data_IF_360102432117
#
_entry.id   IF_360102432117
#
_cell.length_a   1.000
_cell.length_b   1.000
_cell.length_c   1.000
_cell.angle_alpha   90.00
_cell.angle_beta   90.00
_cell.angle_gamma   90.00
#
_symmetry.space_group_name_H-M   'P 1'
#
loop_
_entity.id
_entity.type
_entity.pdbx_description
1 polymer ?
#
# COMPACT_ATOMS: atom_id res chain seq x y z
N UNK A 1 -18.33 -8.13 -14.07
CA UNK A 1 -17.23 -7.70 -14.56
C UNK A 1 -16.54 -8.58 -15.42
N UNK A 2 -15.70 -9.65 -14.34
CA UNK A 2 -15.37 -10.63 -15.37
C UNK A 2 -15.86 -12.03 -15.78
N UNK A 3 -15.85 -12.41 -16.96
CA UNK A 3 -16.57 -13.83 -17.46
C UNK A 3 -15.39 -14.77 -18.12
N UNK A 4 -15.16 -15.79 -17.14
CA UNK A 4 -14.35 -16.21 -17.02
C UNK A 4 -14.12 -17.55 -18.41
N UNK A 5 -13.15 -17.81 -19.21
CA UNK A 5 -12.66 -18.80 -20.31
C UNK A 5 -12.19 -20.28 -19.84
N UNK A 6 -12.49 -21.09 -20.62
CA UNK A 6 -11.81 -22.33 -20.22
C UNK A 6 -10.96 -22.83 -19.49
N UNK A 7 -10.15 -21.47 -19.36
CA UNK A 7 -8.79 -21.35 -19.02
C UNK A 7 -9.03 -20.76 -17.14
N UNK A 8 -10.28 -20.01 -16.90
CA UNK A 8 -10.53 -19.63 -15.61
C UNK A 8 -10.37 -17.94 -16.39
N UNK A 9 -9.68 -16.80 -15.23
CA UNK A 9 -10.03 -15.83 -15.38
C UNK A 9 -8.36 -15.10 -16.53
N UNK A 10 -7.47 -15.72 -16.46
CA UNK A 10 -6.29 -15.26 -16.61
C UNK A 10 -5.33 -14.23 -16.13
N UNK A 11 -5.63 -14.20 -15.25
CA UNK A 11 -5.22 -12.93 -13.88
C UNK A 11 -4.15 -12.62 -14.28
N UNK A 12 -3.12 -13.71 -14.61
CA UNK A 12 -1.74 -13.18 -14.64
C UNK A 12 -1.18 -12.39 -16.38
N UNK A 13 -2.02 -12.48 -16.86
CA UNK A 13 -2.08 -12.18 -18.71
C UNK A 13 -2.27 -10.13 -18.86
N UNK A 14 -1.68 -9.88 -19.36
CA UNK A 14 -1.91 -8.06 -19.74
C UNK A 14 -3.46 -7.82 -20.06
N UNK A 15 -4.16 -7.23 -19.95
CA UNK A 15 -5.93 -7.33 -20.89
C UNK A 15 -5.30 -6.24 -21.87
N UNK A 16 -6.38 -6.28 -23.06
CA UNK A 16 -6.19 -5.58 -24.13
C UNK A 16 -6.85 -4.30 -23.54
N UNK A 17 -7.21 -3.64 -24.43
CA UNK A 17 -7.70 -2.07 -24.00
C UNK A 17 -9.77 -1.91 -24.46
N UNK A 18 -9.16 -2.98 -25.30
CA UNK A 18 -11.07 -3.62 -25.72
C UNK A 18 -11.24 -4.27 -24.86
N UNK A 19 -10.43 -5.16 -24.04
CA UNK A 19 -11.19 -6.36 -22.69
C UNK A 19 -11.65 -5.68 -21.53
N UNK A 20 -10.89 -4.30 -21.39
CA UNK A 20 -11.08 -3.34 -20.67
C UNK A 20 -12.15 -2.77 -20.56
N UNK A 21 -12.30 -2.49 -22.23
CA UNK A 21 -13.56 -1.58 -22.28
C UNK A 21 -15.25 -2.54 -21.72
N UNK A 22 -14.93 -3.94 -22.40
CA UNK A 22 -16.10 -4.87 -22.16
C UNK A 22 -16.16 -4.86 -20.53
N UNK A 23 -14.93 -5.29 -19.96
CA UNK A 23 -15.29 -5.34 -18.53
C UNK A 23 -15.99 -4.35 -18.26
N UNK A 24 -15.54 -2.47 -17.86
CA UNK A 24 -16.37 -1.96 -17.35
C UNK A 24 -17.30 -1.72 -17.63
N UNK A 25 -17.83 -2.11 -18.92
CA UNK A 25 -19.55 -1.85 -19.38
C UNK A 25 -20.41 -3.17 -18.58
N UNK A 26 -19.60 -3.94 -18.24
CA UNK A 26 -20.72 -5.49 -17.82
C UNK A 26 -20.13 -4.89 -16.30
N UNK A 27 -19.55 -4.15 -15.83
CA UNK A 27 -19.08 -3.53 -14.79
C UNK A 27 -20.62 -2.84 -14.14
N UNK A 28 -21.29 -1.98 -15.41
CA UNK A 28 -22.38 -1.30 -15.64
C UNK A 28 -23.58 -1.97 -15.57
N UNK A 29 -23.57 -3.05 -15.83
CA UNK A 29 -24.62 -3.74 -16.33
C UNK A 29 -25.40 -3.51 -17.40
N UNK A 30 -24.30 -2.81 -18.15
CA UNK A 30 -24.70 -2.43 -19.93
C UNK A 30 -24.97 -3.10 -20.94
N UNK A 31 -24.45 -4.37 -20.91
CA UNK A 31 -24.06 -5.32 -22.03
C UNK A 31 -25.15 -5.53 -23.00
N UNK A 32 -26.23 -5.79 -22.63
CA UNK A 32 -27.49 -5.95 -23.20
C UNK A 32 -28.06 -4.66 -24.02
N UNK A 33 -27.88 -3.72 -22.86
CA UNK A 33 -28.29 -2.16 -23.45
C UNK A 33 -27.03 -1.58 -25.05
N UNK A 34 -25.58 -1.71 -24.42
CA UNK A 34 -24.63 -1.30 -25.32
C UNK A 34 -24.83 -2.38 -26.51
N UNK A 35 -25.11 -3.54 -26.93
CA UNK A 35 -25.51 -4.46 -27.91
C UNK A 35 -26.29 -4.20 -28.46
N UNK A 36 -27.66 -4.29 -28.05
CA UNK A 36 -29.00 -3.90 -28.62
C UNK A 36 -29.07 -2.34 -29.06
N UNK A 37 -28.52 -1.58 -28.28
CA UNK A 37 -27.85 0.24 -29.21
C UNK A 37 -27.24 0.30 -30.06
N UNK A 38 -26.31 -0.46 -30.42
CA UNK A 38 -25.30 -0.61 -31.45
C UNK A 38 -26.21 -1.58 -32.80
N UNK A 39 -26.37 -2.51 -32.32
CA UNK A 39 -27.50 -3.03 -33.25
C UNK A 39 -28.35 -2.09 -34.09
N UNK A 40 -29.06 -1.59 -33.36
CA UNK A 40 -30.09 -0.66 -33.94
C UNK A 40 -29.80 0.96 -34.26
N UNK A 41 -28.58 1.10 -34.14
CA UNK A 41 -27.57 2.29 -34.99
C UNK A 41 -27.94 3.61 -34.02
N UNK A 42 -28.35 2.74 -32.75
CA UNK A 42 -28.57 4.17 -31.98
C UNK A 42 -27.20 4.56 -30.99
N UNK A 43 -26.37 3.82 -30.86
CA UNK A 43 -24.75 4.43 -30.35
C UNK A 43 -23.95 4.02 -31.37
N UNK A 44 -22.55 4.85 -31.73
CA UNK A 44 -21.47 4.42 -32.81
C UNK A 44 -20.56 4.79 -31.83
N UNK A 45 -19.40 5.19 -32.86
CA UNK A 45 -18.26 5.46 -32.42
C UNK A 45 -17.29 5.45 -33.89
N UNK A 46 -16.52 6.26 -33.77
CA UNK A 46 -15.47 6.93 -35.09
C UNK A 46 -14.24 5.97 -35.37
N UNK A 47 -14.24 4.95 -34.45
CA UNK A 47 -12.85 4.73 -34.22
C UNK A 47 -12.94 3.35 -35.69
N UNK A 48 -11.60 3.07 -36.32
CA UNK A 48 -11.19 2.47 -37.47
C UNK A 48 -10.64 0.50 -36.51
N UNK A 49 -10.63 0.51 -36.04
CA UNK A 49 -9.28 -0.10 -35.18
C UNK A 49 -10.09 -1.52 -34.08
N UNK A 50 -11.15 -0.99 -34.12
CA UNK A 50 -12.15 -1.77 -32.86
C UNK A 50 -12.90 -2.85 -34.06
N UNK A 51 -12.57 -4.34 -33.05
CA UNK A 51 -13.16 -5.32 -34.07
C UNK A 51 -14.59 -5.64 -33.45
N UNK A 52 -15.21 -6.43 -34.50
CA UNK A 52 -16.94 -6.59 -34.26
C UNK A 52 -17.55 -6.98 -32.43
N UNK A 53 -16.38 -7.65 -32.16
CA UNK A 53 -17.14 -8.13 -30.52
C UNK A 53 -16.95 -6.79 -29.69
N UNK A 54 -15.37 -5.78 -29.71
CA UNK A 54 -15.30 -4.56 -28.65
C UNK A 54 -17.00 -3.70 -29.08
N UNK A 55 -16.89 -3.19 -30.26
CA UNK A 55 -17.42 -2.76 -30.91
C UNK A 55 -18.90 -2.09 -29.94
N UNK A 56 -20.00 -2.82 -29.59
CA UNK A 56 -20.96 -2.33 -29.08
C UNK A 56 -20.51 -1.56 -27.82
N UNK A 57 -19.42 -2.45 -26.95
CA UNK A 57 -18.73 -1.84 -25.55
C UNK A 57 -18.47 -0.54 -25.87
N UNK A 58 -17.27 -0.32 -26.53
CA UNK A 58 -16.26 0.97 -27.27
C UNK A 58 -17.81 1.94 -27.93
N UNK A 59 -18.59 1.65 -28.24
CA UNK A 59 -19.25 2.42 -28.74
C UNK A 59 -20.59 3.06 -27.39
N UNK A 60 -20.76 2.54 -26.28
CA UNK A 60 -21.15 2.05 -25.35
C UNK A 60 -20.33 3.58 -24.18
N UNK A 61 -18.70 3.22 -24.37
CA UNK A 61 -18.02 4.06 -23.67
C UNK A 61 -17.87 5.63 -23.96
N UNK A 62 -18.17 5.45 -25.56
CA UNK A 62 -17.93 6.25 -25.92
C UNK A 62 -18.92 7.42 -25.92
N UNK A 63 -20.45 6.94 -26.14
CA UNK A 63 -21.19 7.57 -26.08
C UNK A 63 -21.23 8.18 -24.64
N UNK A 64 -21.08 7.60 -23.98
CA UNK A 64 -20.75 7.86 -22.09
C UNK A 64 -19.69 8.51 -21.57
N UNK A 65 -18.77 9.52 -22.53
CA UNK A 65 -17.91 10.04 -22.46
C UNK A 65 -16.81 9.61 -21.41
N UNK A 66 -16.66 8.04 -20.84
CA UNK A 66 -15.61 7.47 -20.79
C UNK A 66 -14.21 6.65 -21.49
N UNK A 67 -14.81 6.97 -22.73
CA UNK A 67 -13.44 6.80 -23.76
C UNK A 67 -13.84 7.66 -24.62
N UNK A 68 -12.51 8.31 -24.76
CA UNK A 68 -12.47 9.25 -26.59
C UNK A 68 -11.75 8.29 -27.20
N UNK A 69 -11.05 7.27 -27.52
CA UNK A 69 -9.55 6.97 -28.06
C UNK A 69 -8.81 7.65 -27.74
N UNK A 70 -7.85 6.62 -28.58
CA UNK A 70 -5.82 7.40 -28.76
C UNK A 70 -5.61 8.49 -29.86
N UNK A 71 -6.88 8.59 -30.65
CA UNK A 71 -7.08 9.56 -31.30
C UNK A 71 -8.85 9.63 -31.83
N UNK A 72 -8.70 10.79 -32.39
CA UNK A 72 -10.52 10.66 -33.56
C UNK A 72 -10.30 9.43 -33.73
N UNK A 73 -10.06 9.01 -34.30
CA UNK A 73 -10.65 7.57 -35.17
C UNK A 73 -9.90 6.68 -35.17
N UNK A 74 -8.88 6.18 -33.49
CA UNK A 74 -8.79 5.21 -33.18
C UNK A 74 -8.88 5.10 -31.76
N UNK A 75 -9.22 4.00 -31.64
CA UNK A 75 -9.13 3.30 -30.07
C UNK A 75 -8.20 2.86 -29.36
N UNK A 76 -7.03 2.35 -29.95
CA UNK A 76 -6.21 1.79 -29.68
C UNK A 76 -6.54 0.11 -28.80
N UNK A 77 -6.76 -0.70 -30.03
CA UNK A 77 -7.99 -1.90 -29.46
C UNK A 77 -6.36 -3.22 -28.98
N UNK A 78 -5.08 -2.48 -28.96
CA UNK A 78 -4.11 -3.20 -28.10
C UNK A 78 -3.63 -3.42 -26.70
N UNK A 79 -3.04 -3.41 -26.10
CA UNK A 79 -2.21 -3.43 -24.87
C UNK A 79 -2.91 -2.69 -24.07
N UNK A 80 -3.22 -2.69 -23.10
CA UNK A 80 -4.13 -1.65 -22.09
C UNK A 80 -2.86 -1.06 -21.10
N UNK A 81 -2.49 -0.07 -20.89
CA UNK A 81 -1.45 -0.29 -19.59
C UNK A 81 -2.26 0.69 -18.50
N UNK A 82 -1.80 0.59 -17.33
CA UNK A 82 -2.29 0.83 -16.33
C UNK A 82 -2.60 2.64 -15.88
N UNK A 83 -2.13 3.53 -16.88
CA UNK A 83 -2.50 4.68 -16.99
C UNK A 83 -3.99 4.92 -17.96
N UNK A 84 -3.55 3.64 -19.14
CA UNK A 84 -5.35 3.86 -19.81
C UNK A 84 -6.39 3.35 -19.08
N UNK A 85 -6.22 2.61 -18.01
CA UNK A 85 -7.74 2.17 -17.25
C UNK A 85 -7.83 3.18 -16.32
N UNK A 86 -6.73 3.57 -15.57
CA UNK A 86 -6.83 4.63 -14.83
C UNK A 86 -7.79 5.42 -15.18
N UNK A 87 -7.66 6.36 -16.49
CA UNK A 87 -8.75 7.09 -17.49
C UNK A 87 -9.71 7.17 -17.25
N UNK A 88 -10.20 5.74 -17.85
CA UNK A 88 -11.27 5.48 -17.94
C UNK A 88 -12.19 5.33 -16.50
N UNK A 89 -11.49 4.57 -15.31
CA UNK A 89 -11.64 4.61 -14.19
C UNK A 89 -12.29 6.37 -13.52
N UNK A 90 -11.43 7.10 -13.48
CA UNK A 90 -11.44 8.33 -13.14
C UNK A 90 -12.47 9.32 -13.90
N UNK A 91 -13.18 8.89 -15.65
CA UNK A 91 -14.22 9.58 -16.34
C UNK A 91 -15.52 8.76 -15.44
N UNK A 92 -15.35 7.55 -15.04
CA UNK A 92 -16.45 6.84 -14.68
C UNK A 92 -16.87 7.16 -13.46
N UNK A 93 -16.22 7.64 -12.60
CA UNK A 93 -16.05 8.52 -11.54
C UNK A 93 -16.59 9.38 -11.63
N UNK A 94 -16.73 10.31 -12.57
CA UNK A 94 -17.51 11.83 -13.15
C UNK A 94 -16.34 12.73 -13.07
N UNK A 95 -15.02 12.08 -13.33
CA UNK A 95 -13.68 12.99 -13.47
C UNK A 95 -13.52 13.61 -14.76
N UNK A 96 -13.28 14.85 -15.31
CA UNK A 96 -13.00 15.27 -16.74
C UNK A 96 -11.69 15.30 -16.90
N UNK A 97 -11.00 14.70 -17.99
CA UNK A 97 -9.38 14.91 -18.64
C UNK A 97 -9.57 16.57 -18.90
N UNK A 98 -8.78 17.54 -19.50
CA UNK A 98 -8.53 18.61 -19.81
C UNK A 98 -9.08 19.51 -18.92
N UNK A 99 -9.95 19.22 -17.37
CA UNK A 99 -10.55 20.51 -16.68
C UNK A 99 -10.03 19.64 -15.10
N UNK A 100 -10.36 18.90 -14.75
CA UNK A 100 -10.00 18.21 -13.27
C UNK A 100 -8.48 17.10 -13.17
N UNK A 101 -7.97 16.54 -13.99
CA UNK A 101 -6.70 15.95 -14.57
C UNK A 101 -6.38 16.37 -16.12
N UNK A 102 -5.11 16.11 -16.64
CA UNK A 102 -4.22 15.32 -17.74
C UNK A 102 -4.17 13.91 -17.79
N UNK A 103 -3.95 13.33 -18.76
CA UNK A 103 -3.92 11.99 -19.18
C UNK A 103 -2.91 11.72 -18.71
N UNK A 104 -1.56 12.45 -18.85
CA UNK A 104 -0.32 11.76 -18.30
C UNK A 104 0.26 11.92 -16.70
N UNK A 105 -1.02 13.05 -16.10
CA UNK A 105 -1.16 12.44 -14.34
C UNK A 105 -2.69 12.44 -13.67
N UNK A 106 -2.75 11.68 -14.57
CA UNK A 106 -4.46 10.84 -14.36
C UNK A 106 -4.12 9.79 -12.87
N UNK A 107 -2.83 9.18 -13.04
CA UNK A 107 -2.39 8.35 -11.60
C UNK A 107 -1.90 8.95 -10.42
N UNK A 108 -1.12 10.15 -10.56
CA UNK A 108 -0.97 11.14 -9.57
C UNK A 108 -2.01 11.97 -8.79
N UNK A 109 -3.20 12.40 -10.09
CA UNK A 109 -4.13 12.63 -9.50
C UNK A 109 -5.12 11.90 -8.79
N UNK A 110 -5.50 10.45 -8.50
CA UNK A 110 -6.14 9.30 -8.55
C UNK A 110 -5.27 9.36 -6.85
N UNK A 111 -4.50 9.00 -7.23
CA UNK A 111 -3.21 8.84 -5.83
C UNK A 111 -3.11 10.13 -4.13
N UNK A 112 -3.40 11.77 -5.04
CA UNK A 112 -3.72 12.59 -4.00
C UNK A 112 -4.94 13.39 -4.01
N UNK A 113 -5.83 12.79 -4.43
CA UNK A 113 -7.00 13.15 -4.56
C UNK A 113 -7.74 11.90 -3.33
N UNK A 114 -6.87 10.55 -3.22
CA UNK A 114 -7.28 9.44 -2.12
C UNK A 114 -8.10 8.83 -2.82
N UNK A 115 -8.24 8.47 -3.98
CA UNK A 115 -9.64 7.60 -4.86
C UNK A 115 -9.09 6.21 -5.21
N UNK A 116 -7.85 5.78 -5.47
CA UNK A 116 -7.01 4.78 -6.00
C UNK A 116 -6.27 4.92 -5.61
N UNK A 117 -5.09 3.83 -4.95
CA UNK A 117 -3.62 4.08 -5.58
C UNK A 117 -3.28 2.75 -5.87
N UNK A 118 -2.26 3.00 -6.86
CA UNK A 118 -1.85 2.04 -8.38
C UNK A 118 -0.04 1.91 -7.85
N UNK A 119 0.80 3.30 -6.92
CA UNK A 119 2.35 3.02 -7.01
C UNK A 119 2.79 1.93 -6.72
N UNK A 120 1.80 0.94 -6.05
CA UNK A 120 2.46 -0.82 -5.52
C UNK A 120 2.21 -1.58 -7.42
N UNK A 121 1.89 -1.01 -8.39
CA UNK A 121 1.44 -1.68 -9.61
C UNK A 121 2.73 -1.64 -10.25
N UNK A 122 3.65 -2.51 -9.88
CA UNK A 122 4.85 -3.17 -10.66
C UNK A 122 5.30 -4.52 -11.84
N UNK A 123 5.47 -3.37 -12.68
CA UNK A 123 5.90 -4.13 -13.72
C UNK A 123 4.36 -4.15 -14.63
N UNK A 124 4.76 -5.60 -15.69
CA UNK A 124 3.37 -5.49 -16.79
C UNK A 124 1.84 -5.12 -16.06
N UNK A 125 0.80 -4.07 -16.53
CA UNK A 125 -0.72 -4.59 -16.17
C UNK A 125 -0.80 -5.41 -16.26
N UNK A 126 -1.69 -6.20 -15.20
CA UNK A 126 -2.15 -7.45 -15.17
C UNK A 126 -3.88 -7.18 -15.57
N UNK A 127 -4.32 -8.42 -15.41
CA UNK A 127 -6.08 -8.30 -15.34
C UNK A 127 -6.44 -8.84 -14.23
N UNK A 128 -5.28 -8.86 -12.95
CA UNK A 128 -5.68 -8.90 -11.52
C UNK A 128 -5.02 -7.47 -11.65
N UNK A 129 -4.35 -6.59 -11.63
CA UNK A 129 -4.38 -4.85 -11.66
C UNK A 129 -5.67 -4.34 -11.89
N UNK A 130 -6.05 -4.82 -12.92
CA UNK A 130 -7.25 -4.36 -13.49
C UNK A 130 -8.56 -4.47 -12.20
N UNK A 131 -8.84 -6.07 -11.96
CA UNK A 131 -9.64 -6.29 -10.82
C UNK A 131 -9.39 -5.22 -9.81
N UNK A 132 -8.39 -5.26 -9.24
CA UNK A 132 -7.83 -4.54 -8.09
C UNK A 132 -8.14 -3.26 -7.85
N UNK A 133 -7.58 -2.51 -9.28
CA UNK A 133 -7.86 -0.87 -9.21
C UNK A 133 -9.40 -0.48 -9.15
N UNK A 134 -9.99 -1.47 -9.93
CA UNK A 134 -11.56 -1.03 -10.01
C UNK A 134 -12.19 -1.87 -8.31
N UNK A 135 -11.88 -2.62 -7.90
CA UNK A 135 -12.25 -2.60 -6.58
C UNK A 135 -12.11 -1.47 -5.79
N UNK A 136 -10.36 -0.82 -5.63
CA UNK A 136 -10.44 0.30 -5.15
C UNK A 136 -11.42 1.21 -5.88
N UNK A 137 -12.11 1.39 -7.10
CA UNK A 137 -12.68 2.28 -7.35
C UNK A 137 -14.17 2.20 -6.31
N UNK A 138 -14.73 0.96 -6.72
CA UNK A 138 -16.05 0.99 -6.07
C UNK A 138 -15.95 2.14 -4.82
N UNK A 139 -14.90 1.63 -4.31
CA UNK A 139 -15.18 3.00 -2.96
C UNK A 139 -15.12 4.34 -2.76
N UNK A 140 -14.89 4.69 -4.07
CA UNK A 140 -14.51 6.13 -4.35
C UNK A 140 -16.16 6.93 -4.13
N UNK A 141 -15.56 8.04 -4.05
CA UNK A 141 -16.85 8.98 -3.90
C UNK A 141 -17.00 9.57 -5.63
N UNK A 142 -17.86 9.93 -6.21
CA UNK A 142 -18.25 10.26 -7.48
C UNK A 142 -17.89 12.11 -7.45
N UNK A 143 -17.11 12.45 -8.62
CA UNK A 143 -16.87 13.63 -8.63
C UNK A 143 -17.54 14.80 -8.10
N UNK A 144 -18.84 14.49 -7.97
CA UNK A 144 -19.76 15.49 -7.67
C UNK A 144 -20.36 15.13 -5.85
N UNK A 145 -20.10 14.42 -5.68
CA UNK A 145 -19.59 13.80 -3.79
C UNK A 145 -21.08 13.40 -3.56
N UNK A 146 -21.75 13.29 -4.79
CA UNK A 146 -23.67 12.92 -4.54
C UNK A 146 -23.54 11.33 -3.54
N UNK A 147 -22.55 10.33 -4.25
CA UNK A 147 -22.72 8.89 -3.34
C UNK A 147 -21.50 8.25 -3.37
N UNK A 148 -20.77 7.46 -3.33
CA UNK A 148 -19.39 6.41 -3.73
C UNK A 148 -19.97 5.55 -5.33
N UNK A 149 -19.25 4.38 -5.91
CA UNK A 149 -19.75 4.26 -7.15
C UNK A 149 -20.27 3.10 -7.01
N UNK A 150 -19.78 2.20 -5.71
CA UNK A 150 -20.63 0.96 -5.48
C UNK A 150 -22.47 1.06 -5.49
N UNK A 151 -22.52 1.95 -4.85
CA UNK A 151 -24.00 2.52 -4.54
C UNK A 151 -24.75 3.22 -6.08
N UNK A 152 -24.09 3.91 -6.21
CA UNK A 152 -24.66 4.25 -7.70
C UNK A 152 -24.82 3.43 -8.80
N UNK A 153 -23.69 1.97 -8.66
CA UNK A 153 -24.14 0.72 -9.58
C UNK A 153 -25.14 -0.18 -9.22
N UNK A 154 -25.20 -0.15 -7.32
CA UNK A 154 -26.41 -0.78 -7.21
C UNK A 154 -28.13 0.02 -7.28
N UNK A 155 -28.09 1.25 -7.14
CA UNK A 155 -28.87 2.75 -7.56
C UNK A 155 -29.39 2.16 -8.97
N UNK A 156 -28.93 2.30 -10.02
CA UNK A 156 -29.05 2.31 -10.83
C UNK A 156 -29.72 0.56 -11.55
N UNK A 157 -29.20 -0.30 -10.78
CA UNK A 157 -29.71 -1.82 -10.96
C UNK A 157 -28.35 -2.54 -11.73
N UNK A 158 -27.75 -1.87 -12.07
CA UNK A 158 -26.92 -2.43 -12.56
C UNK A 158 -25.99 -3.56 -11.59
N UNK A 159 -25.57 -3.49 -10.56
CA UNK A 159 -25.52 -4.04 -9.31
C UNK A 159 -26.72 -4.76 -8.42
N UNK A 160 -27.12 -6.18 -8.62
CA UNK A 160 -27.72 -6.26 -7.37
C UNK A 160 -27.95 -6.26 -5.81
N UNK A 161 -28.16 -5.63 -5.04
CA UNK A 161 -28.12 -4.87 -3.81
C UNK A 161 -27.66 -6.38 -2.94
N UNK A 162 -28.70 -7.29 -3.31
CA UNK A 162 -27.97 -8.67 -1.98
C UNK A 162 -27.46 -9.67 -2.32
N UNK A 163 -26.88 -9.64 -3.44
CA UNK A 163 -25.85 -10.31 -3.99
C UNK A 163 -24.28 -9.45 -3.42
N UNK A 164 -24.53 -7.57 -3.55
CA UNK A 164 -23.13 -6.82 -3.25
C UNK A 164 -23.30 -6.74 -1.70
N UNK A 165 -24.47 -7.19 -1.29
CA UNK A 165 -24.22 -6.53 0.50
C UNK A 165 -22.76 -7.38 0.81
N UNK A 166 -22.52 -8.06 0.90
CA UNK A 166 -20.74 -8.28 1.84
C UNK A 166 -19.75 -7.33 1.18
N UNK A 167 -19.99 -6.88 0.24
CA UNK A 167 -19.32 -6.23 -0.69
C UNK A 167 -19.07 -4.90 -0.28
N UNK A 168 -20.57 -4.50 0.08
CA UNK A 168 -20.99 -2.94 0.18
C UNK A 168 -20.48 -2.93 1.91
N UNK A 169 -20.98 -3.98 2.57
CA UNK A 169 -20.86 -4.29 4.39
C UNK A 169 -19.30 -3.30 4.73
N UNK A 170 -18.14 -4.58 3.53
CA UNK A 170 -16.74 -4.32 3.61
C UNK A 170 -16.30 -3.42 3.43
N UNK A 171 -16.73 -2.69 2.14
CA UNK A 171 -16.39 -1.09 2.24
C UNK A 171 -16.77 0.24 2.79
N UNK A 172 -18.02 -0.03 3.36
CA UNK A 172 -18.67 0.90 4.27
C UNK A 172 -17.82 0.71 5.56
N UNK A 173 -17.43 -0.30 6.01
CA UNK A 173 -16.17 -0.62 7.21
C UNK A 173 -14.94 0.02 6.57
N UNK A 174 -14.54 -0.60 5.47
CA UNK A 174 -13.32 0.06 5.25
C UNK A 174 -13.23 2.19 5.46
N UNK A 175 -14.82 2.65 4.23
CA UNK A 175 -14.36 4.07 4.35
C UNK A 175 -14.46 4.60 5.97
N UNK A 176 -15.50 4.14 7.13
CA UNK A 176 -15.15 4.63 7.85
C UNK A 176 -13.66 4.30 9.00
N UNK A 177 -13.09 3.22 8.54
CA UNK A 177 -11.54 2.92 9.12
C UNK A 177 -10.77 3.92 8.62
N UNK A 178 -10.86 4.15 7.31
CA UNK A 178 -10.19 5.21 6.41
C UNK A 178 -9.94 6.65 6.85
N UNK A 179 -10.96 6.88 6.78
CA UNK A 179 -11.59 8.45 7.14
C UNK A 179 -11.20 8.80 8.92
N UNK A 180 -11.33 7.65 9.58
CA UNK A 180 -10.94 7.84 10.80
C UNK A 180 -9.32 7.65 10.83
N UNK A 181 -8.71 7.13 10.47
CA UNK A 181 -7.51 6.88 10.38
C UNK A 181 -6.42 7.70 9.78
N UNK A 182 -7.10 8.72 8.55
CA UNK A 182 -7.10 9.74 7.50
C UNK A 182 -6.76 11.54 8.85
N UNK A 183 -7.11 11.57 9.44
CA UNK A 183 -7.01 12.29 10.50
C UNK A 183 -6.48 12.72 11.93
N UNK A 184 -5.74 11.71 12.35
CA UNK A 184 -5.01 11.34 13.14
C UNK A 184 -3.23 11.18 12.84
N UNK A 185 -3.24 11.17 11.68
CA UNK A 185 -1.91 11.01 11.25
C UNK A 185 -0.33 11.96 11.41
N UNK A 186 -0.70 12.98 12.70
CA UNK A 186 0.56 14.22 12.99
C UNK A 186 1.05 13.44 13.85
N UNK A 187 0.43 13.01 15.08
CA UNK A 187 1.53 12.28 16.22
C UNK A 187 1.62 11.13 16.49
N UNK A 188 2.46 10.62 16.32
CA UNK A 188 2.38 8.93 16.73
C UNK A 188 3.20 8.45 17.79
N UNK A 189 2.74 7.26 18.70
CA UNK A 189 3.55 6.74 19.51
C UNK A 189 3.47 5.41 19.49
N UNK A 190 4.23 4.34 18.75
CA UNK A 190 4.40 3.07 17.99
C UNK A 190 5.16 2.21 19.07
N UNK A 191 4.93 1.42 19.36
CA UNK A 191 5.80 0.09 19.77
C UNK A 191 5.92 -0.65 19.13
N UNK A 192 7.25 -1.04 18.79
CA UNK A 192 7.46 -1.99 17.35
C UNK A 192 8.36 -3.27 18.22
N UNK A 193 7.41 -4.50 17.96
CA UNK A 193 8.27 -5.34 18.21
C UNK A 193 8.78 -6.74 16.89
N UNK A 194 9.38 -6.89 16.40
CA UNK A 194 9.87 -8.11 15.11
C UNK A 194 10.53 -9.06 15.97
N UNK A 195 10.14 -9.96 15.52
CA UNK A 195 11.26 -11.09 15.57
C UNK A 195 11.48 -12.20 14.02
N UNK A 196 13.11 -12.31 13.59
CA UNK A 196 13.16 -12.66 12.81
C UNK A 196 13.68 -14.45 12.81
N UNK A 197 13.16 -15.33 12.39
CA UNK A 197 13.89 -15.91 12.55
C UNK A 197 14.47 -16.67 10.88
N UNK A 198 15.77 -17.17 10.61
CA UNK A 198 16.07 -17.24 9.29
C UNK A 198 17.00 -18.78 9.38
N UNK A 199 16.26 -19.58 8.61
CA UNK A 199 17.03 -20.62 8.56
C UNK A 199 17.68 -20.76 7.19
N UNK A 200 18.93 -20.66 6.74
CA UNK A 200 19.85 -21.19 4.84
C UNK A 200 20.57 -22.32 4.69
N UNK A 201 19.59 -23.08 3.95
CA UNK A 201 20.58 -24.23 3.73
C UNK A 201 21.13 -23.68 1.93
N UNK A 202 22.59 -24.11 2.07
CA UNK A 202 23.79 -23.82 1.02
C UNK A 202 23.17 -24.72 0.06
N UNK A 203 23.10 -24.75 -1.58
CA UNK A 203 22.97 -24.92 -2.29
C UNK A 203 24.35 -24.94 -3.12
N UNK A 204 25.06 -26.18 -2.90
CA UNK A 204 26.41 -26.45 -4.52
C UNK A 204 26.00 -27.15 -4.98
N UNK A 205 25.92 -26.74 -6.34
CA UNK A 205 26.22 -27.99 -7.60
C UNK A 205 26.95 -29.01 -7.08
N UNK A 206 26.39 -30.42 -6.28
CA UNK A 206 27.76 -31.41 -6.52
C UNK A 206 27.58 -32.21 -5.09
N UNK A 207 27.00 -31.79 -4.18
CA UNK A 207 27.70 -31.99 -3.05
C UNK A 207 26.37 -31.83 -1.91
N UNK A 208 25.89 -32.52 -1.05
CA UNK A 208 24.83 -32.77 0.01
C UNK A 208 25.02 -31.54 1.06
N UNK A 209 25.85 -30.63 1.46
CA UNK A 209 26.49 -29.48 2.64
C UNK A 209 24.87 -29.79 3.61
N UNK A 210 25.30 -30.40 4.32
CA UNK A 210 24.61 -30.51 5.64
C UNK A 210 24.67 -29.20 6.87
N UNK A 211 25.32 -28.19 6.36
CA UNK A 211 25.81 -27.34 7.18
C UNK A 211 24.03 -26.18 6.87
N UNK A 212 23.09 -26.51 8.22
CA UNK A 212 22.08 -25.60 8.18
C UNK A 212 22.33 -24.32 8.92
N UNK A 213 22.63 -22.92 8.51
CA UNK A 213 22.82 -21.54 8.65
C UNK A 213 21.60 -21.21 9.29
N UNK A 214 21.48 -20.87 10.79
CA UNK A 214 20.32 -20.28 11.62
C UNK A 214 20.60 -19.26 12.19
N UNK A 215 20.01 -18.30 11.68
CA UNK A 215 19.91 -16.99 12.24
C UNK A 215 18.50 -16.45 12.84
N UNK A 216 18.85 -16.11 14.37
CA UNK A 216 17.39 -15.57 14.78
C UNK A 216 17.83 -13.80 15.13
N UNK A 217 17.03 -12.74 14.86
CA UNK A 217 16.83 -11.20 14.87
C UNK A 217 15.56 -11.05 15.87
N UNK A 218 16.08 -10.49 17.25
CA UNK A 218 14.91 -10.00 17.72
C UNK A 218 14.95 -8.52 17.75
N UNK A 219 14.16 -7.53 17.06
CA UNK A 219 14.26 -6.30 17.87
C UNK A 219 12.54 -5.70 18.41
N UNK A 220 13.37 -4.96 19.82
CA UNK A 220 12.26 -4.24 19.97
C UNK A 220 12.43 -2.57 19.90
N UNK A 221 11.21 -1.67 19.12
CA UNK A 221 11.51 -0.73 19.48
C UNK A 221 10.29 0.12 19.71
N UNK A 222 10.20 1.79 20.35
CA UNK A 222 9.79 2.78 20.78
C UNK A 222 9.72 3.67 19.98
N UNK A 223 8.56 4.57 19.38
CA UNK A 223 8.58 5.60 18.39
C UNK A 223 7.73 7.03 18.78
N UNK A 224 8.17 7.64 19.35
CA UNK A 224 6.95 8.84 20.01
C UNK A 224 7.70 9.84 18.66
N UNK A 225 6.84 10.34 17.92
CA UNK A 225 6.80 11.57 17.48
C UNK A 225 5.64 12.63 17.38
N UNK A 226 6.06 13.62 17.88
CA UNK A 226 4.73 14.84 17.30
C UNK A 226 5.53 15.96 16.07
N UNK A 227 4.86 16.25 15.11
CA UNK A 227 5.48 16.77 14.00
C UNK A 227 4.19 17.94 13.11
N UNK A 228 4.35 19.02 14.45
CA UNK A 228 4.16 20.46 14.31
C UNK A 228 5.10 21.44 13.95
N UNK A 229 4.66 22.47 13.87
CA UNK A 229 5.49 23.68 13.59
C UNK A 229 6.72 23.47 14.77
N UNK A 230 7.46 22.72 16.04
CA UNK A 230 8.08 22.40 16.58
C UNK A 230 8.43 20.87 16.50
N UNK A 231 8.84 20.04 15.43
CA UNK A 231 9.02 18.74 15.76
C UNK A 231 9.64 18.10 16.35
N UNK A 232 9.45 17.27 17.31
CA UNK A 232 9.96 16.26 18.31
C UNK A 232 10.12 14.76 18.04
N UNK A 233 11.07 13.85 18.31
CA UNK A 233 10.90 12.53 18.38
C UNK A 233 12.09 12.11 19.05
N UNK A 234 11.41 10.75 19.63
CA UNK A 234 12.29 9.84 20.58
C UNK A 234 11.96 8.43 19.96
N UNK A 235 12.87 7.92 19.37
CA UNK A 235 13.32 7.09 18.37
C UNK A 235 14.28 5.94 19.55
N UNK A 236 13.83 4.86 20.38
CA UNK A 236 14.63 3.60 20.70
C UNK A 236 14.39 2.72 20.22
N UNK A 237 15.48 1.77 20.14
CA UNK A 237 15.56 0.60 19.40
C UNK A 237 16.75 -0.35 19.90
N UNK A 238 16.39 -1.83 20.30
CA UNK A 238 17.04 -2.77 20.51
C UNK A 238 17.42 -3.79 19.56
N UNK A 239 18.11 -4.57 19.56
CA UNK A 239 18.31 -5.12 18.28
C UNK A 239 19.27 -6.50 18.84
N UNK A 240 18.39 -8.10 18.64
CA UNK A 240 19.48 -9.03 19.42
C UNK A 240 19.33 -10.19 17.93
N UNK A 241 20.69 -10.39 17.60
CA UNK A 241 21.30 -10.89 16.61
C UNK A 241 21.94 -12.53 17.34
N UNK A 242 21.26 -13.66 16.69
CA UNK A 242 22.03 -14.55 17.00
C UNK A 242 22.10 -15.82 16.15
N UNK A 243 23.56 -16.06 15.84
CA UNK A 243 23.60 -16.79 14.40
C UNK A 243 23.90 -18.31 14.78
N UNK A 244 23.29 -18.36 16.18
CA UNK A 244 23.88 -19.97 16.23
C UNK A 244 25.19 -20.29 17.30
N UNK A 245 26.19 -18.41 17.31
CA UNK A 245 27.58 -19.36 17.48
C UNK A 245 27.92 -17.86 18.15
N UNK A 246 26.91 -16.84 18.15
CA UNK A 246 27.21 -15.56 19.15
C UNK A 246 25.99 -14.86 19.20
N UNK A 247 25.76 -14.06 20.43
CA UNK A 247 24.51 -13.18 20.28
C UNK A 247 25.31 -12.08 20.65
N UNK A 248 24.83 -11.13 19.42
CA UNK A 248 25.07 -9.58 19.33
C UNK A 248 23.70 -8.82 19.84
N UNK A 249 23.86 -7.81 20.88
CA UNK A 249 23.06 -7.23 21.37
C UNK A 249 23.46 -5.84 20.70
N UNK A 250 22.78 -5.01 20.27
CA UNK A 250 22.35 -3.66 19.70
C UNK A 250 21.45 -2.52 20.48
N UNK A 251 21.79 -1.39 20.94
CA UNK A 251 20.72 -0.79 21.56
C UNK A 251 20.83 0.89 21.09
N UNK A 252 20.02 1.17 20.23
CA UNK A 252 19.90 2.58 19.52
C UNK A 252 19.19 3.87 19.85
N UNK A 253 19.31 4.63 20.44
CA UNK A 253 17.98 5.68 20.58
C UNK A 253 18.80 7.24 19.74
N UNK A 254 17.26 7.63 19.24
CA UNK A 254 17.48 9.16 18.70
C UNK A 254 17.08 9.96 19.01
N UNK A 255 16.73 11.47 19.14
CA UNK A 255 16.33 12.27 19.44
C UNK A 255 16.24 13.55 19.36
N UNK A 256 15.31 13.74 18.09
CA UNK A 256 14.81 14.98 17.85
C UNK A 256 14.34 15.97 19.03
N UNK A 257 14.99 17.13 19.17
CA UNK A 257 14.59 18.56 20.03
C UNK A 257 15.28 19.78 19.41
N UNK A 258 14.91 21.04 19.47
CA UNK A 258 15.18 22.07 18.94
C UNK A 258 15.55 22.16 17.67
N UNK A 259 15.37 21.45 16.80
CA UNK A 259 16.80 21.26 15.64
C UNK A 259 17.65 20.90 15.82
N UNK A 260 18.06 19.76 16.50
CA UNK A 260 19.26 18.61 17.05
C UNK A 260 18.40 17.31 16.97
N UNK A 261 19.50 16.38 16.38
CA UNK A 261 19.63 15.17 16.48
C UNK A 261 20.59 14.92 17.07
N UNK A 262 20.21 13.86 18.32
CA UNK A 262 20.63 13.49 19.71
C UNK A 262 20.32 11.88 19.38
N UNK A 263 22.09 11.26 19.15
CA UNK A 263 22.08 10.19 19.10
C UNK A 263 22.71 9.48 19.98
N UNK A 264 22.25 7.84 20.71
CA UNK A 264 22.71 7.12 21.45
C UNK A 264 23.15 5.94 21.06
N UNK A 265 23.88 5.17 20.57
CA UNK A 265 24.49 3.50 20.02
C UNK A 265 25.55 3.09 20.71
N UNK A 266 25.02 2.26 21.65
CA UNK A 266 25.90 1.32 22.82
C UNK A 266 26.38 1.99 23.61
N UNK A 267 26.16 3.10 23.83
CA UNK A 267 26.42 4.13 25.20
C UNK A 267 27.07 5.36 24.06
N UNK A 268 27.78 4.84 23.27
CA UNK A 268 28.42 6.39 22.26
C UNK A 268 27.13 6.98 22.05
N UNK A 269 27.71 8.60 22.07
CA UNK A 269 26.84 9.67 22.56
C UNK A 269 26.95 10.96 21.18
N UNK A 270 26.90 11.28 20.12
CA UNK A 270 26.47 12.65 20.29
C UNK A 270 25.73 12.80 19.39
N UNK A 271 25.48 14.55 18.70
CA UNK A 271 24.97 15.41 18.58
C UNK A 271 24.72 16.14 17.14
N UNK A 272 23.79 15.78 16.10
CA UNK A 272 23.96 17.04 15.15
C UNK A 272 23.30 17.67 14.92
N UNK A 273 23.31 18.98 14.42
CA UNK A 273 22.53 20.06 14.39
C UNK A 273 21.89 19.94 12.52
N UNK A 274 20.70 19.80 12.52
CA UNK A 274 19.19 19.27 11.22
C UNK A 274 18.52 20.42 11.52
N UNK A 275 18.94 21.79 11.97
CA UNK A 275 17.93 23.19 11.49
C UNK A 275 17.67 23.33 10.53
N UNK A 276 18.51 23.41 9.27
CA UNK A 276 18.35 23.45 7.98
C UNK A 276 17.64 22.14 7.15
N UNK A 277 17.72 21.62 7.99
CA UNK A 277 17.18 19.90 6.96
C UNK A 277 15.97 19.69 7.90
N UNK A 278 15.18 19.97 8.33
CA UNK A 278 14.14 19.93 9.79
C UNK A 278 13.20 19.71 8.77
N UNK A 279 12.64 20.81 7.90
CA UNK A 279 11.55 20.12 6.61
C UNK A 279 11.71 18.75 5.88
N UNK A 280 12.70 18.85 5.18
CA UNK A 280 13.09 17.37 4.45
C UNK A 280 12.72 16.12 5.89
N UNK A 281 13.34 16.12 6.72
CA UNK A 281 13.44 15.18 7.90
C UNK A 281 11.83 14.99 8.63
N UNK A 282 11.06 16.18 8.31
CA UNK A 282 9.88 16.16 9.15
C UNK A 282 9.17 15.58 7.95
N UNK A 283 9.16 16.08 6.58
CA UNK A 283 8.32 15.31 5.45
C UNK A 283 8.57 13.91 5.07
N UNK A 284 9.56 13.41 5.83
CA UNK A 284 10.00 11.69 5.15
C UNK A 284 9.17 11.00 6.35
N UNK A 285 9.48 11.55 7.58
CA UNK A 285 8.38 10.75 8.30
C UNK A 285 7.52 10.98 8.82
N UNK A 286 6.61 11.91 8.01
CA UNK A 286 5.09 12.40 7.77
C UNK A 286 4.44 11.28 6.52
N UNK A 287 5.36 11.18 5.42
CA UNK A 287 5.56 10.45 4.25
C UNK A 287 5.28 8.66 4.75
N UNK A 288 6.14 8.40 6.19
CA UNK A 288 6.49 6.95 6.53
C UNK A 288 4.99 6.69 7.58
N UNK A 289 4.61 7.73 7.81
CA UNK A 289 2.73 7.65 8.54
C UNK A 289 2.16 7.84 8.09
N UNK A 290 1.82 8.76 6.37
CA UNK A 290 1.24 8.11 5.51
C UNK A 290 0.75 6.88 5.03
N UNK A 291 2.16 6.05 4.62
CA UNK A 291 2.16 5.14 3.92
C UNK A 291 1.38 3.73 4.95
N UNK A 292 1.42 4.19 6.79
CA UNK A 292 1.02 3.19 7.55
C UNK A 292 -0.50 3.55 8.02
N UNK A 293 -1.05 4.34 7.24
CA UNK A 293 -2.52 4.51 7.24
C UNK A 293 -3.05 3.69 6.53
N UNK A 294 -4.53 3.14 6.51
CA UNK A 294 -5.31 2.57 6.09
C UNK A 294 -5.81 3.39 4.58
N UNK A 295 -5.23 2.74 3.22
CA UNK A 295 -5.43 3.24 2.15
C UNK A 295 -5.72 2.53 1.20
N UNK A 296 -6.20 3.28 0.30
CA UNK A 296 -7.33 2.35 -0.80
C UNK A 296 -6.75 1.10 -1.50
N UNK A 297 -5.23 0.71 -1.54
CA UNK A 297 -4.20 -0.27 -2.43
C UNK A 297 -4.31 -1.62 -1.07
N UNK A 298 -4.78 -1.02 0.16
CA UNK A 298 -5.08 -2.49 0.75
C UNK A 298 -6.07 -3.03 0.64
N UNK A 299 -7.70 -2.67 0.23
CA UNK A 299 -8.93 -2.92 0.05
C UNK A 299 -9.06 -4.29 -0.69
N UNK A 300 -8.28 -4.17 -2.01
CA UNK A 300 -8.39 -5.32 -2.83
C UNK A 300 -8.22 -6.47 -2.01
N UNK A 301 -7.30 -6.59 -0.96
CA UNK A 301 -6.46 -7.91 -0.17
C UNK A 301 -7.13 -8.16 1.00
N UNK A 302 -7.94 -7.52 1.13
CA UNK A 302 -8.72 -7.35 2.41
C UNK A 302 -9.68 -8.76 2.42
N UNK A 303 -9.04 -9.82 3.43
CA UNK A 303 -9.58 -10.61 3.46
C UNK A 303 -11.21 -11.06 4.30
N UNK A 304 -11.13 -10.49 5.41
CA UNK A 304 -11.73 -10.53 6.47
C UNK A 304 -11.62 -8.62 6.94
N UNK A 305 -13.06 -8.06 7.36
CA UNK A 305 -12.74 -6.70 8.12
C UNK A 305 -14.26 -6.31 8.95
N UNK A 306 -13.89 -6.40 10.36
CA UNK A 306 -15.38 -6.09 11.05
C UNK A 306 -15.10 -5.41 12.40
N UNK A 307 -16.02 -4.98 12.45
CA UNK A 307 -16.01 -4.21 13.73
C UNK A 307 -17.20 -4.35 14.67
N UNK A 308 -16.34 -4.11 15.50
CA UNK A 308 -16.86 -4.55 16.98
C UNK A 308 -16.84 -3.50 17.86
N UNK A 309 -18.55 -2.85 18.51
CA UNK A 309 -18.29 -2.13 19.88
C UNK A 309 -17.36 -2.59 21.90
N UNK A 310 -16.49 -2.23 21.87
CA UNK A 310 -15.81 -2.51 23.12
C UNK A 310 -15.61 -1.50 24.11
N UNK A 311 -16.46 -1.42 25.72
CA UNK A 311 -16.05 -0.66 26.31
C UNK A 311 -16.02 0.57 25.82
N UNK A 312 -16.80 1.38 24.75
CA UNK A 312 -17.42 2.83 24.47
C UNK A 312 -16.14 3.26 23.12
N UNK A 313 -15.54 2.07 22.56
CA UNK A 313 -14.90 2.07 21.63
C UNK A 313 -15.08 1.35 20.46
N UNK A 314 -15.06 1.68 19.27
CA UNK A 314 -15.26 0.60 18.26
C UNK A 314 -13.94 -0.15 17.58
N UNK A 315 -13.88 -1.32 17.88
CA UNK A 315 -12.43 -2.25 17.42
C UNK A 315 -12.72 -3.27 15.70
N UNK A 316 -11.86 -3.14 15.05
CA UNK A 316 -12.08 -3.09 13.89
C UNK A 316 -10.97 -3.96 14.09
N UNK A 317 -11.17 -5.52 13.34
CA UNK A 317 -10.50 -5.95 12.84
C UNK A 317 -10.25 -6.30 11.62
N UNK A 318 -8.67 -6.47 10.54
CA UNK A 318 -8.73 -6.66 9.14
C UNK A 318 -7.26 -7.71 9.42
N UNK A 319 -8.00 -9.01 8.20
CA UNK A 319 -7.17 -9.48 7.62
C UNK A 319 -6.57 -9.42 6.56
N UNK A 320 -5.24 -9.88 6.34
CA UNK A 320 -5.27 -9.32 4.76
C UNK A 320 -4.99 -11.13 4.07
N UNK A 321 -5.25 -11.17 3.03
CA UNK A 321 -5.48 -12.54 2.48
C UNK A 321 -3.92 -12.91 1.58
N UNK A 322 -3.78 -13.82 1.16
CA UNK A 322 -2.40 -14.22 0.02
C UNK A 322 -2.23 -13.83 -0.93
N UNK A 323 -3.75 -12.69 -1.25
CA UNK A 323 -3.03 -12.00 -2.33
C UNK A 323 -2.45 -10.07 -2.46
N UNK A 324 -2.23 -10.18 -1.28
CA UNK A 324 -1.25 -8.89 -0.25
C UNK A 324 0.50 -9.88 -0.58
N UNK A 325 0.45 -10.78 -0.75
CA UNK A 325 2.29 -11.20 -1.26
C UNK A 325 2.60 -10.73 -2.72
N UNK A 326 1.98 -10.53 -3.52
CA UNK A 326 2.15 -9.94 -4.49
C UNK A 326 2.79 -8.73 -4.47
N UNK A 327 2.15 -7.90 -3.88
CA UNK A 327 2.15 -6.36 -3.82
C UNK A 327 3.35 -6.27 -2.43
N UNK A 328 3.29 -7.46 -1.25
CA UNK A 328 4.33 -7.41 -0.76
C UNK A 328 6.05 -7.37 -1.10
N UNK A 329 6.24 -8.37 -1.95
CA UNK A 329 7.02 -9.27 -2.79
C UNK A 329 7.48 -8.28 -4.17
N UNK A 330 6.77 -7.22 -4.68
CA UNK A 330 7.13 -6.34 -5.59
C UNK A 330 7.93 -4.97 -4.43
N UNK A 331 7.25 -4.42 -3.10
CA UNK A 331 7.93 -3.69 -2.24
C UNK A 331 9.31 -4.04 -1.98
N UNK A 332 9.16 -5.52 -1.37
CA UNK A 332 10.25 -6.36 -0.88
C UNK A 332 11.75 -6.10 -2.23
N UNK A 333 10.90 -6.46 -3.31
CA UNK A 333 12.03 -6.34 -4.32
C UNK A 333 12.67 -4.91 -5.12
N UNK A 334 11.94 -4.54 -4.84
CA UNK A 334 12.43 -2.55 -5.23
C UNK A 334 13.07 -2.26 -4.11
N UNK A 335 13.27 -2.46 -2.50
CA UNK A 335 13.88 -1.76 -1.62
C UNK A 335 15.70 -2.71 -1.49
N UNK A 336 15.18 -4.06 -1.70
CA UNK A 336 16.67 -4.77 -1.61
C UNK A 336 16.82 -5.79 -2.74
N UNK A 337 16.18 -5.28 -3.52
CA UNK A 337 16.68 -6.31 -5.49
C UNK A 337 17.53 -5.86 -5.67
N UNK A 338 18.19 -4.75 -5.84
CA UNK A 338 19.44 -4.27 -6.22
C UNK A 338 20.46 -4.56 -5.20
N UNK A 339 20.31 -4.36 -4.05
CA UNK A 339 21.57 -5.13 -3.60
C UNK A 339 21.61 -6.29 -3.14
N UNK A 340 20.86 -7.09 -2.96
CA UNK A 340 20.58 -8.65 -2.94
C UNK A 340 21.23 -9.42 -4.11
N UNK A 341 20.40 -8.65 -4.97
CA UNK A 341 21.46 -9.09 -6.67
C UNK A 341 22.57 -8.91 -7.08
N UNK A 342 23.19 -8.60 -5.97
CA UNK A 342 24.87 -8.16 -6.46
C UNK A 342 25.66 -8.90 -5.62
N UNK A 343 24.87 -9.07 -4.71
CA UNK A 343 26.03 -9.75 -3.27
C UNK A 343 25.70 -11.14 -3.66
N UNK A 344 24.38 -11.47 -3.90
CA UNK A 344 24.13 -13.25 -4.08
C UNK A 344 23.32 -13.53 -5.23
N UNK A 345 24.16 -13.97 -6.52
CA UNK A 345 23.57 -13.70 -7.88
C UNK A 345 22.80 -14.90 -7.92
N UNK A 346 21.52 -15.50 -7.99
CA UNK A 346 20.66 -16.86 -7.91
C UNK A 346 20.02 -16.59 -6.87
N UNK A 347 19.68 -15.65 -6.14
CA UNK A 347 18.75 -16.02 -4.75
C UNK A 347 17.30 -15.77 -5.33
N UNK A 348 16.40 -16.51 -5.90
CA UNK A 348 14.70 -16.00 -5.76
C UNK A 348 14.28 -15.79 -4.03
N UNK A 349 14.36 -14.67 -3.70
CA UNK A 349 13.91 -13.93 -2.44
C UNK A 349 12.12 -14.41 -2.87
N UNK A 350 11.41 -15.17 -2.59
CA UNK A 350 9.61 -15.19 -2.16
C UNK A 350 9.22 -14.60 -0.47
N UNK A 351 8.20 -14.10 -0.85
CA UNK A 351 7.92 -14.08 0.66
C UNK A 351 5.91 -14.69 0.70
N UNK A 352 6.18 -15.44 1.66
CA UNK A 352 4.84 -15.76 1.84
C UNK A 352 4.43 -15.57 3.70
N UNK A 353 2.97 -14.84 2.80
CA UNK A 353 2.29 -13.95 3.95
C UNK A 353 1.16 -15.20 4.98
N UNK A 354 1.39 -15.90 5.71
CA UNK A 354 0.61 -16.84 6.63
C UNK A 354 -0.50 -16.09 7.09
N UNK A 355 0.33 -15.08 8.23
CA UNK A 355 -0.74 -14.42 8.56
C UNK A 355 -0.42 -12.78 8.80
N UNK A 356 -1.67 -11.82 8.19
CA UNK A 356 -1.45 -10.67 8.95
C UNK A 356 -2.96 -9.65 9.26
N UNK A 357 -2.85 -9.37 10.37
CA UNK A 357 -3.91 -8.92 11.12
C UNK A 357 -3.62 -7.96 11.57
N UNK A 358 -4.58 -6.40 11.17
CA UNK A 358 -4.50 -5.30 11.79
C UNK A 358 -5.46 -5.12 12.79
N UNK A 359 -5.92 -4.55 13.87
CA UNK A 359 -6.71 -4.26 15.34
C UNK A 359 -6.04 -2.91 15.13
N UNK A 360 -7.65 -1.92 14.91
CA UNK A 360 -7.73 -0.58 14.94
C UNK A 360 -8.71 -0.40 16.07
N UNK A 361 -8.73 0.78 17.22
CA UNK A 361 -9.37 0.98 17.88
C UNK A 361 -10.02 2.44 17.36
N UNK A 362 -11.02 2.66 17.41
CA UNK A 362 -11.58 4.09 17.52
C UNK A 362 -12.12 4.37 19.14
N UNK A 363 -12.06 5.82 19.19
CA UNK A 363 -13.12 5.79 20.14
C UNK A 363 -13.21 8.08 19.59
N UNK A 364 -14.92 7.80 20.04
CA UNK A 364 -15.25 9.12 19.61
C UNK A 364 -15.11 9.10 18.15
N UNK A 365 -14.92 8.32 17.46
CA UNK A 365 -14.83 8.55 16.11
C UNK A 365 -13.03 8.77 15.59
N UNK A 366 -12.14 8.61 16.27
CA UNK A 366 -11.00 8.91 15.87
C UNK A 366 -10.07 7.84 16.73
N UNK A 367 -9.32 7.44 16.00
CA UNK A 367 -8.10 6.36 15.97
C UNK A 367 -7.45 6.47 17.41
N UNK A 368 -7.27 5.79 17.98
CA UNK A 368 -6.79 5.48 19.52
C UNK A 368 -5.87 4.34 19.47
N UNK A 369 -5.40 3.57 18.76
CA UNK A 369 -4.51 2.45 18.85
C UNK A 369 -4.80 1.57 17.36
N UNK A 370 -3.61 1.55 17.31
CA UNK A 370 -2.92 0.41 16.14
C UNK A 370 -2.45 -0.77 16.51
N UNK A 371 -2.65 -2.08 16.37
CA UNK A 371 -2.03 -3.10 16.88
C UNK A 371 -1.80 -4.34 15.22
N UNK A 372 -0.68 -4.92 15.06
CA UNK A 372 -0.19 -5.43 13.80
C UNK A 372 0.19 -7.27 14.37
N UNK A 373 -0.51 -8.13 13.90
CA UNK A 373 -0.10 -9.37 14.22
C UNK A 373 0.06 -10.08 12.80
N UNK A 374 0.99 -10.75 12.54
CA UNK A 374 1.71 -10.94 11.21
C UNK A 374 2.69 -12.37 11.77
N UNK A 375 2.45 -12.69 10.44
CA UNK A 375 3.80 -14.31 10.51
C UNK A 375 3.77 -14.14 8.91
N UNK A 376 4.83 -13.67 8.41
CA UNK A 376 5.80 -13.78 6.97
C UNK A 376 6.83 -14.85 6.74
N UNK A 377 6.99 -15.52 6.13
CA UNK A 377 7.46 -16.81 6.02
C UNK A 377 8.08 -16.68 4.25
N UNK A 378 9.02 -16.19 4.51
CA UNK A 378 10.40 -16.25 3.31
C UNK A 378 10.66 -17.77 2.57
N UNK A 379 10.92 -17.42 1.33
CA UNK A 379 11.07 -18.73 0.57
C UNK A 379 12.54 -19.38 1.14
N UNK A 380 13.18 -18.28 0.90
CA UNK A 380 14.63 -18.76 2.09
C UNK A 380 14.36 -19.46 3.08
N UNK A 381 13.23 -20.05 3.77
CA UNK A 381 12.47 -20.34 5.37
C UNK A 381 12.85 -19.32 6.15
N UNK A 382 12.81 -17.92 5.87
CA UNK A 382 12.54 -16.77 6.78
C UNK A 382 11.64 -16.95 7.98
N UNK A 383 11.21 -16.70 9.14
CA UNK A 383 10.22 -16.64 9.10
C UNK A 383 10.18 -15.49 10.60
N UNK A 384 9.07 -14.57 10.22
CA UNK A 384 9.08 -12.91 10.76
C UNK A 384 8.03 -12.44 11.28
N UNK A 385 8.22 -12.75 12.74
CA UNK A 385 6.84 -12.40 13.71
C UNK A 385 7.24 -10.96 13.82
N UNK A 386 6.22 -10.08 13.65
CA UNK A 386 6.08 -8.60 13.40
C UNK A 386 4.91 -8.52 14.27
N UNK A 387 5.15 -7.70 15.55
CA UNK A 387 4.01 -6.87 16.04
C UNK A 387 4.42 -5.14 16.13
N UNK A 388 3.16 -4.00 15.33
CA UNK A 388 3.15 -3.05 15.87
C UNK A 388 2.37 -2.43 16.61
N UNK A 389 2.12 -1.83 17.83
CA UNK A 389 0.82 -1.08 18.45
C UNK A 389 1.11 -0.04 18.48
N UNK A 390 0.27 0.74 18.17
CA UNK A 390 0.70 2.34 17.93
C UNK A 390 -0.56 2.56 19.45
N UNK A 391 0.41 3.38 20.09
CA UNK A 391 0.04 3.40 22.12
C UNK A 391 -1.02 4.98 22.43
N UNK A 392 -0.58 5.37 21.42
CA UNK A 392 -1.04 7.12 21.35
C UNK A 392 -1.23 7.52 20.12
N UNK A 393 -2.11 8.62 19.62
CA UNK A 393 -1.87 9.97 18.28
C UNK A 393 -2.29 10.58 18.91
N UNK A 394 -2.01 11.30 18.63
CA UNK A 394 -3.00 12.92 18.47
C UNK A 394 -2.53 14.05 19.60
N UNK A 395 -3.11 14.58 20.28
CA UNK A 395 -2.93 15.32 21.54
C UNK A 395 -2.34 14.28 22.69
N UNK A 396 -2.75 12.88 22.36
CA UNK A 396 -2.74 12.32 23.45
C UNK A 396 -0.90 11.61 23.45
N UNK A 397 0.08 12.09 22.30
CA UNK A 397 1.39 11.61 22.73
C UNK A 397 2.55 12.31 23.10
N UNK A 398 3.24 12.27 23.86
CA UNK A 398 4.19 13.19 24.76
C UNK A 398 5.89 12.30 24.59
N UNK A 399 6.51 13.11 23.79
CA UNK A 399 8.04 12.87 23.89
C UNK A 399 8.30 12.56 25.08
N UNK A 400 9.03 11.67 25.15
CA UNK A 400 9.66 11.68 26.45
C UNK A 400 11.37 12.01 26.53
N UNK A 401 12.37 12.66 27.00
CA UNK A 401 13.33 12.50 26.81
C UNK A 401 14.13 11.81 28.00
N UNK A 402 15.29 11.37 27.70
CA UNK A 402 16.50 11.49 28.88
C UNK A 402 16.92 12.77 29.36
N UNK A 403 17.67 12.39 30.37
CA UNK A 403 18.18 13.49 31.23
C UNK A 403 19.63 13.31 31.22
N UNK A 404 20.15 14.50 30.49
CA UNK A 404 21.29 14.76 30.41
C UNK A 404 21.80 14.70 28.33
N UNK A 405 20.58 15.11 27.80
CA UNK A 405 20.83 15.23 26.44
C UNK A 405 21.75 16.61 26.49
N UNK A 406 21.49 17.96 26.88
CA UNK A 406 22.41 19.14 26.29
C UNK A 406 23.92 18.23 26.70
N UNK A 407 24.34 17.55 27.19
CA UNK A 407 25.86 17.15 27.52
C UNK A 407 26.34 16.26 26.25
N UNK A 408 25.39 15.21 25.88
CA UNK A 408 26.14 14.65 24.16
C UNK A 408 26.75 15.95 23.44
N UNK A 409 27.90 15.32 23.16
CA UNK A 409 29.03 16.13 22.99
C UNK A 409 28.58 16.34 20.77
N UNK A 410 29.08 17.45 20.17
CA UNK A 410 28.66 17.76 19.08
C UNK A 410 29.64 17.36 17.79
N UNK A 411 29.42 16.33 16.61
CA UNK A 411 29.89 16.04 16.37
C UNK A 411 30.41 16.87 15.17
N UNK A 412 32.08 17.28 15.55
CA UNK A 412 32.45 18.40 14.18
C UNK A 412 32.96 17.60 13.55
N UNK A 413 32.26 17.52 12.12
CA UNK A 413 32.28 16.93 10.86
C UNK A 413 31.23 16.61 9.65
N UNK A 414 30.90 17.78 9.02
CA UNK A 414 29.10 17.71 8.53
C UNK A 414 29.36 15.94 7.91
N UNK A 415 28.35 15.10 8.53
CA UNK A 415 28.12 13.82 7.83
C UNK A 415 27.73 14.49 6.81
N UNK A 416 28.03 14.55 5.42
CA UNK A 416 27.25 14.52 4.21
C UNK A 416 25.94 13.43 4.30
N UNK A 417 24.78 13.59 4.19
CA UNK A 417 23.35 13.29 4.38
C UNK A 417 23.08 11.87 3.80
N UNK A 418 23.21 11.08 4.59
CA UNK A 418 22.24 9.90 5.02
C UNK A 418 22.15 9.16 6.31
N UNK A 419 21.34 9.53 6.69
CA UNK A 419 20.56 8.57 8.34
C UNK A 419 20.80 7.16 7.45
N UNK A 420 21.85 6.49 7.28
CA UNK A 420 21.92 5.51 6.81
C UNK A 420 21.75 4.35 8.52
N UNK A 421 20.47 3.50 8.19
CA UNK A 421 20.59 2.59 9.27
C UNK A 421 22.00 1.54 8.49
N UNK A 422 22.88 2.01 9.34
CA UNK A 422 24.18 1.25 9.39
C UNK A 422 23.98 -0.22 9.76
N UNK A 423 23.62 -1.39 8.82
CA UNK A 423 24.12 -2.45 9.31
C UNK A 423 25.08 -2.69 9.13
N UNK A 424 26.12 -2.81 10.25
CA UNK A 424 27.21 -2.99 10.46
C UNK A 424 27.70 -4.71 10.15
N UNK A 425 28.25 -4.93 8.77
CA UNK A 425 28.60 -6.02 8.31
C UNK A 425 29.02 -6.83 9.60
N UNK A 426 28.20 -8.14 9.30
CA UNK A 426 29.16 -9.60 10.36
C UNK A 426 30.21 -9.63 10.02
N UNK A 427 31.47 -9.69 10.44
CA UNK A 427 32.37 -10.26 10.08
C UNK A 427 32.62 -11.93 9.04
N UNK A 428 32.61 -12.64 8.35
CA UNK A 428 32.72 -13.68 7.60
C UNK A 428 33.63 -14.46 8.18
#
# INVERSE_FOLDING_TARGET
MFRGTDSGFELSRAPTRSEAAIMLVRLYGAEEEAAAAYQSGKITHPFTDVGSTAAPYVAWLYQNGISKGTSATTFGSGACSAQNYIVFLLRALGYEDGKDFQYDDAASFAMTHGLFDVSMLSGPFLRDDLAAVTYQALACDLADGSTYLLDSLIDSGAIDAKAAQPITEKIETYRTLAAASATNAVDANVDLAMKLDMTAKGLTEGESIQEQMSMSMDMDGRTQMILDEDPKMAITMKLKANDGTEELTTETATYLRDGWVYTNSDGETYKVDQSQQLESFTAMYQALLDQAAVNSAMLPYIDTLSAKESGGSTVYTMSLGKGFEGLFNGLFSSLLGDQLSQEAPGMDLGLDVEKLVYTYTLTGGKLKSSDVDGVLALTMKMTMDMSMKINALGDQVKVTYPAGLDQYPELSGGVDGEIGITITEVPA
#
